data_IF_650325296007
#
_entry.id   IF_650325296007
#
_cell.length_a   1.000
_cell.length_b   1.000
_cell.length_c   1.000
_cell.angle_alpha   90.00
_cell.angle_beta   90.00
_cell.angle_gamma   90.00
#
_symmetry.space_group_name_H-M   'P 1'
#
loop_
_entity.id
_entity.type
_entity.pdbx_description
1 polymer ?
#
# COMPACT_ATOMS: atom_id res chain seq x y z
N UNK A 1 2.52 -7.75 -13.47
CA UNK A 1 1.51 -6.25 -13.50
C UNK A 1 2.25 -4.65 -12.91
N UNK A 2 2.41 -3.88 -13.19
CA UNK A 2 2.61 -2.55 -13.17
C UNK A 2 1.75 -2.13 -11.86
N UNK A 3 2.42 -1.13 -10.86
CA UNK A 3 1.93 -0.35 -10.00
C UNK A 3 0.12 -0.25 -10.17
N UNK A 4 0.77 0.84 -11.35
CA UNK A 4 -0.62 1.83 -11.89
C UNK A 4 -1.55 0.89 -12.50
N UNK A 5 -1.39 -0.33 -12.64
CA UNK A 5 -2.64 -1.40 -13.27
C UNK A 5 -3.17 -1.75 -12.01
N UNK A 6 -2.24 -2.55 -10.78
CA UNK A 6 -2.77 -2.28 -9.52
C UNK A 6 -3.74 -1.48 -9.08
N UNK A 7 -3.40 0.02 -8.55
CA UNK A 7 -4.05 0.98 -8.05
C UNK A 7 -5.45 1.45 -9.21
N UNK A 8 -5.34 1.56 -10.64
CA UNK A 8 -6.47 1.70 -11.51
C UNK A 8 -7.66 0.25 -10.89
N UNK A 9 -6.93 -0.66 -10.63
CA UNK A 9 -8.44 -1.25 -10.20
C UNK A 9 -8.75 -1.43 -8.60
N UNK A 10 -7.71 -1.21 -7.76
CA UNK A 10 -8.15 -0.82 -6.69
C UNK A 10 -9.13 0.13 -6.55
N UNK A 11 -8.46 1.49 -7.12
CA UNK A 11 -9.56 2.38 -7.54
C UNK A 11 -10.35 2.72 -8.24
N UNK A 12 -11.17 1.57 -8.82
CA UNK A 12 -11.90 1.24 -9.38
C UNK A 12 -13.31 0.35 -8.61
N UNK A 13 -12.62 0.43 -7.79
CA UNK A 13 -13.74 -0.31 -6.62
C UNK A 13 -13.61 0.58 -5.15
N UNK A 14 -12.83 1.38 -5.19
CA UNK A 14 -12.55 2.21 -4.33
C UNK A 14 -11.79 3.59 -4.99
N UNK A 15 -13.03 4.61 -5.38
CA UNK A 15 -12.20 5.75 -5.99
C UNK A 15 -11.48 6.88 -4.57
N UNK A 16 -9.90 7.30 -5.03
CA UNK A 16 -9.58 8.06 -4.14
C UNK A 16 -10.78 9.37 -3.92
N UNK A 17 -11.19 9.90 -4.83
CA UNK A 17 -12.63 10.80 -4.71
C UNK A 17 -13.29 10.54 -3.58
N UNK A 18 -13.30 8.85 -2.99
CA UNK A 18 -14.28 9.03 -0.98
C UNK A 18 -13.72 9.22 -0.43
N UNK A 19 -12.16 9.16 -0.47
CA UNK A 19 -11.24 9.84 0.62
C UNK A 19 -11.79 10.95 1.65
N UNK A 20 -11.74 11.18 3.08
CA UNK A 20 -11.70 12.45 3.51
C UNK A 20 -11.07 13.48 2.60
N UNK A 21 -10.89 14.79 3.19
CA UNK A 21 -10.07 15.71 2.52
C UNK A 21 -8.63 15.98 3.47
N UNK A 22 -8.97 15.45 4.70
CA UNK A 22 -7.83 15.25 5.80
C UNK A 22 -6.83 14.24 5.66
N UNK A 23 -7.32 13.13 4.33
CA UNK A 23 -6.69 11.76 4.29
C UNK A 23 -5.68 11.44 3.09
N UNK A 24 -4.73 11.20 3.40
CA UNK A 24 -3.67 10.63 1.92
C UNK A 24 -3.61 8.81 1.59
N UNK A 25 -4.70 8.74 1.17
CA UNK A 25 -5.03 7.12 0.63
C UNK A 25 -4.46 7.16 -0.90
N UNK A 26 -3.89 6.10 -1.36
CA UNK A 26 -3.58 6.06 -2.72
C UNK A 26 -1.66 5.38 -2.73
N UNK A 27 -0.86 5.79 -3.58
CA UNK A 27 -0.10 5.62 -3.79
C UNK A 27 1.48 6.39 -3.08
N UNK A 28 1.69 5.45 -1.76
CA UNK A 28 2.49 6.41 -1.05
C UNK A 28 3.50 6.85 -1.32
N UNK A 29 4.37 5.36 -1.90
CA UNK A 29 5.95 4.85 -1.96
C UNK A 29 5.99 4.36 -3.34
N UNK A 30 6.89 4.41 -4.38
CA UNK A 30 6.98 3.82 -5.70
C UNK A 30 6.51 4.95 -6.35
N UNK A 31 7.03 4.14 -8.03
CA UNK A 31 6.69 4.83 -9.26
C UNK A 31 5.46 3.94 -9.54
N UNK A 32 4.93 4.41 -10.69
CA UNK A 32 3.27 3.95 -11.03
C UNK A 32 4.03 3.08 -12.09
N UNK A 33 5.06 2.76 -12.73
CA UNK A 33 5.74 2.17 -13.48
C UNK A 33 6.11 0.83 -13.47
N UNK A 34 6.52 0.64 -11.84
CA UNK A 34 7.40 -0.36 -11.10
C UNK A 34 6.81 -1.72 -11.45
N UNK A 35 7.34 -2.56 -11.66
CA UNK A 35 6.76 -3.65 -11.84
C UNK A 35 6.33 -4.69 -10.11
N UNK A 36 4.75 -4.93 -10.35
CA UNK A 36 5.04 -5.94 -9.20
C UNK A 36 4.49 -7.61 -9.27
N UNK A 37 5.47 -8.51 -8.60
CA UNK A 37 5.46 -9.70 -8.75
C UNK A 37 4.61 -10.49 -7.69
N UNK A 38 4.85 -9.45 -6.15
CA UNK A 38 3.97 -10.13 -5.27
C UNK A 38 3.59 -9.18 -4.46
N UNK A 39 2.17 -9.14 -4.17
CA UNK A 39 1.88 -8.00 -2.85
C UNK A 39 1.29 -8.48 -1.34
N UNK A 40 1.38 -7.63 -0.34
CA UNK A 40 1.25 -8.19 0.93
C UNK A 40 0.08 -7.12 1.40
N UNK A 41 -0.62 -7.72 1.68
CA UNK A 41 -1.87 -6.78 2.74
C UNK A 41 -1.44 -6.95 3.93
N UNK A 42 -1.69 -5.55 4.57
CA UNK A 42 -1.82 -5.46 5.89
C UNK A 42 -2.47 -4.23 6.16
N UNK A 43 -2.68 -4.04 7.94
CA UNK A 43 -4.00 -3.08 8.61
C UNK A 43 -2.68 -1.71 8.33
N UNK A 44 -1.40 -1.99 9.09
CA UNK A 44 -0.15 -0.84 8.67
C UNK A 44 0.72 -1.37 7.94
N UNK A 45 1.79 -0.35 7.67
CA UNK A 45 3.30 -0.73 7.31
C UNK A 45 3.94 -0.24 9.15
N UNK A 46 4.40 -1.54 8.99
CA UNK A 46 4.92 -1.81 10.61
C UNK A 46 7.01 -2.18 10.08
N UNK A 47 7.64 -1.98 11.24
CA UNK A 47 9.08 -2.76 10.36
C UNK A 47 8.54 -3.98 10.41
N UNK A 48 8.13 -5.23 11.27
CA UNK A 48 7.65 -6.51 10.91
C UNK A 48 6.98 -6.70 9.75
N UNK A 49 5.98 -5.78 9.22
CA UNK A 49 5.61 -6.20 8.07
C UNK A 49 6.60 -5.85 6.88
N UNK A 50 7.07 -5.38 7.17
CA UNK A 50 8.60 -4.64 5.74
C UNK A 50 9.25 -5.80 5.91
N UNK A 51 9.66 -6.38 6.98
CA UNK A 51 10.27 -7.65 7.42
C UNK A 51 9.48 -8.89 6.59
N UNK A 52 8.13 -9.52 6.96
CA UNK A 52 7.67 -10.57 6.01
C UNK A 52 7.40 -10.10 4.61
N UNK A 53 7.50 -8.71 4.16
CA UNK A 53 7.82 -8.43 2.93
C UNK A 53 9.27 -8.81 2.18
N UNK A 54 10.11 -8.59 2.86
CA UNK A 54 11.21 -8.77 1.95
C UNK A 54 11.83 -10.28 2.12
N UNK A 55 10.60 -11.19 3.21
CA UNK A 55 11.29 -12.90 3.43
C UNK A 55 10.37 -13.11 2.24
N UNK A 56 9.51 -12.95 1.69
CA UNK A 56 8.46 -13.64 1.19
C UNK A 56 8.59 -12.80 -0.53
N UNK A 57 9.53 -12.13 -0.53
CA UNK A 57 9.71 -11.34 -1.73
C UNK A 57 8.62 -10.45 -1.93
N UNK A 58 7.92 -9.73 -1.38
CA UNK A 58 6.38 -8.91 -1.81
C UNK A 58 7.33 -7.38 -1.96
N UNK A 59 7.42 -6.89 -3.34
CA UNK A 59 7.33 -5.91 -4.19
C UNK A 59 6.23 -5.03 -3.71
N UNK A 60 5.20 -4.72 -3.22
CA UNK A 60 4.07 -3.96 -2.96
C UNK A 60 3.45 -4.16 -1.49
N UNK A 61 3.49 -3.35 -0.75
CA UNK A 61 2.13 -3.75 0.27
C UNK A 61 1.14 -2.34 0.37
N UNK A 62 0.11 -3.31 0.13
CA UNK A 62 -1.37 -2.55 0.59
C UNK A 62 -1.46 -2.65 1.76
N UNK A 63 -1.61 -1.29 2.41
CA UNK A 63 -1.93 -1.25 3.81
C UNK A 63 -3.62 -0.39 3.47
N UNK A 64 -4.31 -0.54 4.88
CA UNK A 64 -5.42 0.27 5.27
C UNK A 64 -5.46 1.83 5.60
N UNK A 65 -4.31 1.62 6.78
CA UNK A 65 -3.54 3.04 7.13
C UNK A 65 -2.35 3.68 6.50
N UNK A 66 -2.47 5.08 5.86
CA UNK A 66 -1.49 5.42 5.23
C UNK A 66 -0.15 5.73 6.53
N UNK A 67 1.01 5.24 5.75
CA UNK A 67 1.90 5.70 6.92
C UNK A 67 2.46 7.04 6.57
N UNK A 68 2.32 7.74 5.89
CA UNK A 68 2.44 9.04 5.90
C UNK A 68 1.04 9.65 5.85
N UNK A 69 0.50 9.89 7.07
CA UNK A 69 -0.48 11.07 7.05
C UNK A 69 -0.16 12.42 7.04
N UNK A 70 0.90 12.49 7.53
CA UNK A 70 1.01 14.00 7.59
C UNK A 70 2.44 14.15 7.04
N UNK A 71 2.98 15.59 6.35
CA UNK A 71 3.79 15.52 5.47
C UNK A 71 5.33 15.43 6.09
N UNK A 72 5.87 14.71 5.52
CA UNK A 72 7.07 14.75 5.86
C UNK A 72 8.31 15.95 5.57
N UNK A 73 9.07 16.69 6.03
CA UNK A 73 10.01 17.40 6.06
C UNK A 73 11.29 16.51 5.68
N UNK A 74 11.89 15.75 6.74
CA UNK A 74 13.39 15.44 6.38
C UNK A 74 13.27 13.44 6.54
N UNK A 75 14.00 12.84 6.22
CA UNK A 75 14.07 11.80 6.30
C UNK A 75 15.80 11.18 6.74
N UNK A 76 15.68 11.09 7.95
CA UNK A 76 16.88 10.59 8.66
C UNK A 76 16.71 10.18 9.81
N UNK A 77 15.98 9.09 9.69
CA UNK A 77 15.50 7.73 10.56
C UNK A 77 15.25 8.48 11.98
N UNK A 78 14.63 9.43 12.30
CA UNK A 78 14.21 10.05 13.97
C UNK A 78 12.96 9.21 14.29
N UNK A 79 11.99 9.27 13.33
CA UNK A 79 10.38 8.55 13.27
C UNK A 79 10.70 7.38 12.97
N UNK A 80 9.61 6.01 13.48
CA UNK A 80 9.78 4.85 12.76
C UNK A 80 9.15 5.15 11.27
N UNK A 81 7.99 6.19 11.37
CA UNK A 81 7.68 6.57 9.96
C UNK A 81 8.53 6.84 8.91
N UNK A 82 9.49 7.50 9.39
CA UNK A 82 10.66 8.10 8.50
C UNK A 82 11.61 6.45 8.26
N UNK A 83 11.59 5.96 8.87
CA UNK A 83 12.82 4.51 8.99
C UNK A 83 12.14 3.44 7.99
N UNK A 84 10.43 3.36 8.08
CA UNK A 84 9.92 2.67 7.35
C UNK A 84 9.82 3.34 5.55
N UNK A 85 9.79 4.14 5.74
CA UNK A 85 9.49 4.81 4.22
C UNK A 85 10.85 4.46 3.66
N UNK A 86 12.11 5.25 4.39
CA UNK A 86 13.31 4.88 3.70
C UNK A 86 13.84 3.65 3.59
N UNK A 87 13.23 2.44 3.98
CA UNK A 87 13.75 1.34 4.44
C UNK A 87 12.77 0.77 3.26
N UNK A 88 11.75 1.04 2.87
CA UNK A 88 10.49 0.82 1.67
C UNK A 88 11.45 0.96 0.65
N UNK A 89 12.00 2.38 0.10
CA UNK A 89 12.75 2.75 -0.78
C UNK A 89 13.80 2.03 -1.27
N UNK A 90 14.15 1.99 -0.15
CA UNK A 90 15.84 1.33 -0.23
C UNK A 90 15.82 -0.45 -0.81
N UNK A 91 14.53 -0.98 -0.57
CA UNK A 91 14.10 -2.34 -0.67
C UNK A 91 13.80 -2.75 -1.57
N UNK A 92 13.10 -1.24 -2.74
CA UNK A 92 12.30 -1.15 -3.34
C UNK A 92 10.75 -1.95 -3.50
N UNK A 93 10.00 -1.85 -2.45
CA UNK A 93 8.63 -2.20 -1.74
C UNK A 93 7.75 -0.27 -1.88
N UNK A 94 7.02 -1.20 -2.80
CA UNK A 94 6.23 0.13 -3.01
C UNK A 94 5.08 0.09 -2.04
N UNK A 95 4.44 1.10 -1.27
CA UNK A 95 3.05 1.00 -0.39
C UNK A 95 2.41 1.88 -1.14
N UNK A 96 0.68 1.04 -1.07
CA UNK A 96 -0.10 1.78 -1.64
C UNK A 96 -1.22 1.93 -0.11
N UNK A 97 -1.85 2.91 0.39
CA UNK A 97 -3.02 2.35 1.31
C UNK A 97 -4.38 2.74 0.72
N UNK A 98 -5.38 2.10 1.21
CA UNK A 98 -6.68 2.35 0.96
C UNK A 98 -7.51 2.56 2.29
N UNK A 99 -7.49 3.70 2.42
CA UNK A 99 -7.76 4.38 3.54
C UNK A 99 -9.59 4.74 3.88
N UNK A 100 -9.89 5.63 3.98
CA UNK A 100 -11.42 6.27 3.91
C UNK A 100 -11.98 6.19 2.60
N UNK A 101 -11.25 6.32 1.35
CA UNK A 101 -12.07 5.68 0.79
C UNK A 101 -12.41 4.44 0.32
N UNK A 102 -11.72 2.97 0.74
CA UNK A 102 -12.02 2.12 1.36
C UNK A 102 -13.33 2.19 1.96
N UNK A 103 -13.46 2.37 3.10
CA UNK A 103 -14.81 2.77 3.92
C UNK A 103 -16.01 2.84 3.54
N UNK A 104 -15.65 4.06 2.47
CA UNK A 104 -16.48 4.33 1.96
C UNK A 104 -17.50 3.94 0.54
N UNK A 105 -16.53 3.23 0.38
CA UNK A 105 -16.71 2.11 -1.03
C UNK A 105 -17.70 0.90 -0.72
N UNK A 106 -18.79 0.59 -1.68
CA UNK A 106 -19.69 -0.32 -1.62
C UNK A 106 -18.74 -1.86 -2.05
N UNK A 107 -19.05 -2.79 -0.68
CA UNK A 107 -18.46 -3.94 -1.06
C UNK A 107 -16.63 -4.24 -1.11
N UNK A 108 -16.16 -2.98 -0.61
CA UNK A 108 -14.76 -2.69 -0.34
C UNK A 108 -14.16 -3.89 0.61
N UNK A 109 -13.72 -5.16 0.07
CA UNK A 109 -12.81 -5.81 0.39
C UNK A 109 -11.62 -6.77 0.18
N UNK A 110 -10.78 -7.21 1.10
CA UNK A 110 -10.10 -7.79 0.58
C UNK A 110 -9.66 -8.82 -0.57
N UNK A 111 -11.05 -9.86 -0.43
CA UNK A 111 -10.55 -10.41 -1.20
C UNK A 111 -11.71 -10.18 -2.93
N UNK A 112 -11.88 -8.55 -2.91
CA UNK A 112 -12.20 -8.50 -4.33
C UNK A 112 -11.33 -7.91 -4.58
N UNK A 113 -10.38 -7.23 -4.09
CA UNK A 113 -9.10 -6.62 -4.84
C UNK A 113 -8.00 -7.86 -5.05
N UNK A 114 -8.22 -9.17 -4.62
CA UNK A 114 -7.95 -10.27 -4.80
C UNK A 114 -8.36 -10.73 -6.48
N UNK A 115 -9.31 -10.50 -6.18
CA UNK A 115 -9.99 -11.24 -7.60
C UNK A 115 -9.83 -10.11 -8.74
N UNK A 116 -9.39 -8.72 -8.70
CA UNK A 116 -8.97 -7.43 -9.51
C UNK A 116 -7.71 -7.82 -9.89
N UNK A 117 -6.66 -8.18 -9.44
CA UNK A 117 -5.06 -8.43 -9.59
C UNK A 117 -4.90 -9.74 -9.81
N UNK A 118 -5.67 -10.38 -10.63
CA UNK A 118 -5.43 -11.40 -11.17
C UNK A 118 -4.04 -12.07 -11.53
N UNK A 119 -3.26 -13.13 -11.09
CA UNK A 119 -1.86 -12.81 -11.77
C UNK A 119 -0.85 -12.93 -10.87
N UNK A 120 -1.45 -11.92 -9.37
CA UNK A 120 -0.19 -11.39 -8.91
C UNK A 120 -0.53 -12.18 -7.65
N UNK A 121 0.72 -12.68 -6.83
CA UNK A 121 0.29 -13.51 -5.27
C UNK A 121 -0.12 -12.49 -4.20
N UNK A 122 -1.13 -12.29 -3.79
CA UNK A 122 -1.43 -11.64 -2.48
C UNK A 122 -1.71 -12.20 -1.03
N UNK A 123 -0.49 -11.87 -0.54
CA UNK A 123 -0.77 -12.41 1.25
C UNK A 123 -1.60 -11.30 1.72
N UNK A 124 -2.19 -12.42 2.84
CA UNK A 124 -3.44 -11.31 3.57
C UNK A 124 -3.25 -11.97 4.94
N UNK A 125 -2.11 -10.43 5.39
CA UNK A 125 -1.52 -10.33 7.05
C UNK A 125 -2.38 -10.46 8.08
N UNK A 126 -3.50 -9.19 7.83
CA UNK A 126 -4.19 -8.88 9.23
C UNK A 126 -5.75 -8.40 8.76
N UNK A 127 -5.99 -9.07 7.49
CA UNK A 127 -7.67 -8.37 7.09
C UNK A 127 -8.61 -9.87 7.55
#
# INVERSE_FOLDING_TARGET
MKIKDIAEVIERYAPLRLQESYDNAGLIVGRPEDEVHQALLAVDVTEEVLDEAEQTGCDLIVTHHPIVFHALKRFNSATYVERCVERAIRRGIALYACHTNLDSAPGGMSWRLAEGVGGISILDDSL
#
